data_IF_904580193138
#
_entry.id   IF_904580193138
#
_cell.length_a   1.000
_cell.length_b   1.000
_cell.length_c   1.000
_cell.angle_alpha   90.00
_cell.angle_beta   90.00
_cell.angle_gamma   90.00
#
_symmetry.space_group_name_H-M   'P 1'
#
loop_
_entity.id
_entity.type
_entity.pdbx_description
1 polymer ?
#
# COMPACT_ATOMS: atom_id res chain seq x y z
N UNK A 1 -14.22 -3.74 29.61
CA UNK A 1 -12.86 -3.60 28.78
C UNK A 1 -11.93 -5.23 28.98
N UNK A 2 -12.86 -5.93 27.53
CA UNK A 2 -12.34 -7.31 27.11
C UNK A 2 -10.99 -7.15 26.55
N UNK A 3 -10.04 -7.04 26.62
CA UNK A 3 -8.87 -7.84 25.51
C UNK A 3 -8.79 -9.38 25.03
N UNK A 4 -9.47 -8.98 23.96
CA UNK A 4 -9.70 -10.20 23.46
C UNK A 4 -8.27 -10.79 22.71
N UNK A 5 -7.28 -11.28 22.88
CA UNK A 5 -6.04 -12.14 22.37
C UNK A 5 -6.58 -12.71 21.05
N UNK A 6 -6.21 -12.80 19.54
CA UNK A 6 -6.78 -14.14 18.81
C UNK A 6 -5.25 -14.59 18.59
N UNK A 7 -5.36 -16.37 18.89
CA UNK A 7 -4.54 -17.13 18.57
C UNK A 7 -4.65 -17.64 17.52
N UNK A 8 -4.03 -18.29 17.03
CA UNK A 8 -3.76 -19.66 16.05
C UNK A 8 -3.87 -21.50 16.40
N UNK A 9 -4.30 -22.06 15.35
CA UNK A 9 -4.80 -23.05 15.69
C UNK A 9 -3.27 -24.10 16.24
N UNK A 10 -2.29 -23.42 16.68
CA UNK A 10 -1.13 -23.86 17.36
C UNK A 10 -0.96 -22.94 18.41
N UNK A 11 -1.30 -22.36 19.11
CA UNK A 11 -1.25 -20.95 20.26
C UNK A 11 0.07 -20.43 20.47
N UNK A 12 0.13 -19.74 18.91
CA UNK A 12 1.31 -18.73 18.82
C UNK A 12 0.55 -17.54 18.89
N UNK A 13 1.75 -16.31 19.11
CA UNK A 13 0.99 -15.15 19.25
C UNK A 13 1.24 -14.49 17.85
N UNK A 14 0.31 -13.71 17.35
CA UNK A 14 0.02 -13.15 15.80
C UNK A 14 0.76 -12.27 16.09
N UNK A 15 2.13 -12.62 14.87
CA UNK A 15 2.94 -11.19 15.02
C UNK A 15 2.39 -9.77 14.05
N UNK A 16 1.85 -8.26 14.20
CA UNK A 16 1.31 -7.81 13.64
C UNK A 16 1.56 -7.41 12.43
N UNK A 17 2.15 -7.99 11.63
CA UNK A 17 3.06 -8.19 10.20
C UNK A 17 2.11 -9.19 9.01
N UNK A 18 1.08 -10.18 9.32
CA UNK A 18 1.23 -11.02 8.84
C UNK A 18 -0.23 -11.18 8.30
N UNK A 19 -0.92 -10.74 8.51
CA UNK A 19 -2.26 -10.78 8.03
C UNK A 19 -3.20 -10.00 7.12
N UNK A 20 -2.52 -9.95 5.61
CA UNK A 20 -3.23 -9.23 4.28
C UNK A 20 -4.14 -10.46 3.96
N UNK A 21 -3.64 -11.63 4.47
CA UNK A 21 -5.05 -12.70 3.38
C UNK A 21 -5.00 -14.04 4.21
N UNK A 22 -6.03 -13.87 5.12
CA UNK A 22 -6.95 -14.51 5.73
C UNK A 22 -8.00 -15.38 4.72
N UNK A 23 -7.68 -16.62 4.56
CA UNK A 23 -7.87 -17.66 3.90
C UNK A 23 -9.59 -17.38 4.20
N UNK A 24 -10.50 -17.71 3.13
CA UNK A 24 -11.77 -18.09 3.40
C UNK A 24 -11.73 -19.73 1.98
N UNK A 25 -11.59 -20.60 2.49
CA UNK A 25 -11.83 -22.00 1.99
C UNK A 25 -13.35 -22.22 1.18
N UNK A 26 -13.36 -22.03 -0.55
CA UNK A 26 -14.32 -22.86 -0.93
C UNK A 26 -13.63 -22.86 -2.56
N UNK A 27 -12.78 -24.09 -2.82
CA UNK A 27 -12.53 -24.53 -4.34
C UNK A 27 -11.27 -24.92 -4.23
N UNK A 28 -10.75 -26.10 -5.39
CA UNK A 28 -9.82 -27.11 -5.14
C UNK A 28 -8.62 -26.39 -5.96
N UNK A 29 -8.77 -24.64 -6.05
CA UNK A 29 -7.90 -24.29 -6.70
C UNK A 29 -7.11 -22.78 -5.74
N UNK A 30 -6.13 -22.62 -5.02
CA UNK A 30 -6.10 -21.09 -4.70
C UNK A 30 -5.52 -19.99 -5.65
N UNK A 31 -5.38 -19.04 -5.52
CA UNK A 31 -4.49 -18.15 -5.93
C UNK A 31 -3.00 -18.41 -6.77
N UNK A 32 -3.38 -18.07 -8.08
CA UNK A 32 -2.10 -17.80 -8.79
C UNK A 32 -1.10 -17.83 -7.52
N UNK A 33 0.20 -18.45 -7.75
CA UNK A 33 1.47 -18.19 -7.00
C UNK A 33 2.19 -16.87 -7.19
N UNK A 34 2.67 -16.28 -6.41
CA UNK A 34 3.31 -15.06 -6.71
C UNK A 34 4.06 -14.72 -5.38
N UNK A 35 5.14 -14.34 -5.74
CA UNK A 35 6.44 -13.55 -4.68
C UNK A 35 5.28 -12.94 -3.87
N UNK A 36 5.31 -12.64 -2.60
CA UNK A 36 5.15 -11.49 -2.08
C UNK A 36 6.19 -9.82 -1.94
N UNK A 37 6.04 -8.95 -2.29
CA UNK A 37 6.54 -7.91 -2.36
C UNK A 37 6.23 -6.72 -1.49
N UNK A 38 6.69 -6.29 -0.46
CA UNK A 38 5.96 -4.92 0.65
C UNK A 38 6.75 -3.99 0.01
N UNK A 39 7.54 -3.74 -0.78
CA UNK A 39 8.02 -2.39 -1.19
C UNK A 39 8.85 -2.52 -2.89
N UNK A 40 8.53 -1.58 -3.48
CA UNK A 40 9.03 -2.07 -4.75
C UNK A 40 10.82 -2.40 -5.19
N UNK A 41 10.82 -3.54 -5.74
CA UNK A 41 11.78 -3.94 -5.61
C UNK A 41 12.61 -3.38 -7.25
N UNK A 42 13.80 -2.50 -7.03
CA UNK A 42 14.26 -2.10 -8.25
C UNK A 42 15.35 -2.88 -9.17
N UNK A 43 14.63 -3.44 -9.90
CA UNK A 43 15.93 -4.21 -11.20
C UNK A 43 16.91 -3.20 -11.82
N UNK A 44 16.09 -1.88 -12.79
CA UNK A 44 16.57 -1.43 -14.00
C UNK A 44 17.73 -0.08 -12.82
N UNK A 45 16.97 0.68 -11.76
CA UNK A 45 17.77 1.75 -11.28
C UNK A 45 17.56 1.61 -10.28
N UNK A 46 18.93 2.27 -9.08
CA UNK A 46 18.34 2.48 -7.74
C UNK A 46 17.39 3.28 -7.44
N UNK A 47 17.24 2.84 -5.80
CA UNK A 47 15.79 3.40 -4.99
C UNK A 47 16.65 4.78 -4.88
N UNK A 48 15.96 5.87 -5.49
CA UNK A 48 16.89 7.27 -5.20
C UNK A 48 16.01 7.98 -3.74
N UNK A 49 17.17 8.41 -3.03
CA UNK A 49 16.49 8.53 -1.58
C UNK A 49 16.37 10.29 -1.90
N UNK A 50 15.05 10.94 -1.61
CA UNK A 50 15.20 12.27 -1.15
C UNK A 50 16.63 12.93 -0.50
N UNK A 51 17.27 13.81 -0.71
CA UNK A 51 17.83 14.42 -0.18
C UNK A 51 17.50 15.55 0.92
N UNK A 52 18.71 15.54 2.26
CA UNK A 52 17.60 16.45 3.27
C UNK A 52 17.45 17.69 2.63
N UNK A 53 18.33 18.33 1.73
CA UNK A 53 18.27 19.81 1.10
C UNK A 53 16.76 20.04 0.53
N UNK A 54 16.40 18.71 0.01
CA UNK A 54 15.40 18.94 -1.05
C UNK A 54 14.14 18.77 -0.33
N UNK A 55 13.92 18.57 1.54
CA UNK A 55 12.98 18.05 1.98
C UNK A 55 12.41 19.90 2.22
N UNK A 56 11.20 19.61 2.27
CA UNK A 56 10.35 20.28 2.59
C UNK A 56 9.23 20.40 3.26
N UNK A 57 9.87 20.80 4.41
CA UNK A 57 8.74 20.14 6.12
C UNK A 57 7.23 20.59 5.39
N UNK A 58 6.20 20.40 6.22
CA UNK A 58 5.09 20.98 6.25
C UNK A 58 4.90 22.07 7.21
N UNK A 59 4.18 23.07 7.42
CA UNK A 59 3.97 24.10 8.82
C UNK A 59 2.95 23.48 9.66
N UNK A 60 2.16 22.51 9.26
CA UNK A 60 1.44 22.13 10.36
C UNK A 60 1.54 22.19 12.32
N UNK A 61 0.46 22.84 12.83
CA UNK A 61 0.21 22.58 14.10
C UNK A 61 -0.83 21.90 14.33
N UNK A 62 -0.23 21.17 15.49
CA UNK A 62 -1.47 20.03 16.36
C UNK A 62 -1.52 20.11 17.67
N UNK A 63 -2.96 19.88 17.48
CA UNK A 63 -3.28 19.34 19.36
C UNK A 63 -2.95 18.07 19.74
N UNK A 64 -1.95 17.76 20.35
CA UNK A 64 -1.58 16.61 21.31
C UNK A 64 -2.89 16.00 21.35
N UNK A 65 -4.04 16.39 22.16
CA UNK A 65 -5.28 15.16 22.35
C UNK A 65 -5.98 15.38 21.13
N UNK A 66 -5.80 15.87 19.94
CA UNK A 66 -6.27 15.47 18.82
C UNK A 66 -5.49 14.86 17.47
N UNK A 67 -5.47 13.90 17.64
CA UNK A 67 -4.22 12.75 16.23
C UNK A 67 -5.01 13.26 14.84
N UNK A 68 -6.19 13.61 14.97
CA UNK A 68 -6.61 13.90 13.64
C UNK A 68 -6.03 15.42 13.09
N UNK A 69 -5.95 16.23 13.91
CA UNK A 69 -4.95 17.19 13.75
C UNK A 69 -3.40 17.38 13.27
N UNK A 70 -3.05 16.54 13.44
CA UNK A 70 -1.32 16.54 13.05
C UNK A 70 -1.23 15.71 11.57
N UNK A 71 -1.48 16.49 10.53
CA UNK A 71 -0.70 16.56 9.40
C UNK A 71 -2.17 15.71 8.52
N UNK A 72 -3.19 15.91 9.21
CA UNK A 72 -4.59 15.52 8.38
C UNK A 72 -4.91 15.78 6.84
N UNK A 73 -5.91 16.12 6.29
CA UNK A 73 -6.66 16.47 5.19
C UNK A 73 -6.07 18.15 4.88
N UNK A 74 -5.78 19.17 5.49
CA UNK A 74 -4.77 20.13 5.33
C UNK A 74 -3.12 20.60 5.68
N UNK A 75 -3.05 19.58 5.62
CA UNK A 75 -1.41 19.55 5.24
C UNK A 75 -1.12 19.94 3.87
N UNK A 76 -0.41 21.13 4.13
CA UNK A 76 0.32 21.23 2.23
C UNK A 76 1.19 20.33 1.89
N UNK A 77 1.75 19.28 2.59
CA UNK A 77 2.46 17.84 1.89
C UNK A 77 1.31 16.99 1.32
N UNK A 78 -0.10 16.90 2.18
CA UNK A 78 -0.88 16.10 1.65
C UNK A 78 -1.33 16.46 0.36
N UNK A 79 -1.83 17.87 0.48
CA UNK A 79 -2.48 18.28 -0.41
C UNK A 79 -2.01 18.59 -1.72
N UNK A 80 -0.33 18.24 -1.79
CA UNK A 80 0.78 18.40 -2.94
C UNK A 80 1.04 16.91 -3.30
N UNK A 81 0.14 15.65 -2.63
CA UNK A 81 0.29 14.19 -2.77
C UNK A 81 2.12 13.73 -2.34
N UNK A 82 2.78 14.19 -1.16
CA UNK A 82 4.43 13.83 -0.76
C UNK A 82 3.72 13.68 0.51
N UNK A 83 4.31 12.85 1.26
CA UNK A 83 4.60 12.17 2.29
C UNK A 83 5.37 13.52 3.17
N UNK A 84 4.93 13.25 4.77
CA UNK A 84 6.03 14.35 5.62
C UNK A 84 6.96 13.42 5.92
N UNK A 85 8.44 13.72 5.30
CA UNK A 85 9.50 13.01 6.15
C UNK A 85 9.57 13.04 7.55
N UNK A 86 9.85 11.70 8.15
CA UNK A 86 10.31 11.60 9.55
C UNK A 86 11.02 12.67 10.05
N UNK A 87 11.25 12.74 11.31
CA UNK A 87 12.37 13.65 11.91
C UNK A 87 11.98 15.15 11.49
N UNK A 88 11.41 15.30 10.50
CA UNK A 88 11.49 16.91 9.90
C UNK A 88 9.92 17.81 9.92
N UNK A 89 9.11 16.77 10.22
CA UNK A 89 7.86 17.24 10.51
C UNK A 89 7.59 17.74 11.72
N UNK A 90 7.18 19.05 11.85
CA UNK A 90 6.34 19.79 13.54
C UNK A 90 5.57 19.02 14.18
N UNK A 91 4.75 17.75 13.12
CA UNK A 91 3.69 16.92 14.25
C UNK A 91 5.07 15.63 14.70
N UNK A 92 5.79 15.57 14.19
CA UNK A 92 6.45 14.85 14.43
C UNK A 92 6.24 13.40 14.76
N UNK A 93 6.40 12.17 15.61
CA UNK A 93 5.28 10.93 16.09
C UNK A 93 4.38 10.74 15.52
N UNK A 94 3.00 12.34 15.57
CA UNK A 94 2.07 12.19 15.82
C UNK A 94 1.56 12.38 14.35
N UNK A 95 2.35 12.68 13.06
CA UNK A 95 2.12 12.73 12.15
C UNK A 95 1.38 11.89 11.35
N UNK A 96 0.32 11.78 10.72
CA UNK A 96 -0.42 10.83 10.06
C UNK A 96 -0.05 10.81 8.43
N UNK A 97 0.49 11.37 8.19
CA UNK A 97 0.85 11.75 6.72
C UNK A 97 2.74 11.26 6.19
N UNK A 98 2.49 9.71 6.99
CA UNK A 98 3.59 8.78 6.75
C UNK A 98 3.30 7.41 6.72
N UNK A 99 1.95 7.69 5.56
CA UNK A 99 1.35 5.71 5.61
C UNK A 99 1.98 4.94 4.60
N UNK A 100 2.37 5.54 3.54
CA UNK A 100 3.41 4.59 2.63
C UNK A 100 4.55 4.20 3.37
N UNK A 101 5.48 4.97 4.15
CA UNK A 101 6.54 4.90 4.95
C UNK A 101 6.58 3.98 6.33
N UNK A 102 5.02 4.10 6.90
CA UNK A 102 4.81 3.46 7.77
C UNK A 102 4.29 1.85 7.39
N UNK A 103 4.05 1.31 6.05
CA UNK A 103 2.90 0.09 5.81
C UNK A 103 1.60 0.30 6.72
N UNK A 104 0.81 1.53 6.46
CA UNK A 104 0.04 1.55 7.71
C UNK A 104 -1.25 1.12 5.90
N UNK A 105 -1.68 -0.07 5.85
CA UNK A 105 -2.81 -0.56 4.99
C UNK A 105 -3.62 -0.41 5.86
N UNK A 106 -4.95 -0.34 5.45
CA UNK A 106 -6.13 -1.06 5.47
C UNK A 106 -6.77 -2.80 5.13
N UNK A 107 -7.39 -3.56 6.01
CA UNK A 107 -7.36 -4.70 6.37
C UNK A 107 -7.91 -5.11 4.81
N UNK A 108 -8.15 -6.13 4.13
CA UNK A 108 -8.36 -6.81 3.41
C UNK A 108 -8.14 -7.98 3.28
N UNK A 109 -9.21 -8.80 2.35
CA UNK A 109 -9.84 -9.87 2.37
C UNK A 109 -9.92 -11.06 0.89
N UNK A 110 -8.43 -11.44 0.62
CA UNK A 110 -8.88 -12.33 -0.54
C UNK A 110 -10.23 -12.95 -1.10
N UNK A 111 -10.47 -12.81 -2.17
CA UNK A 111 -11.77 -13.25 -2.72
C UNK A 111 -12.17 -13.92 -4.02
N UNK A 112 -12.83 -15.15 -4.57
CA UNK A 112 -12.65 -15.32 -5.32
C UNK A 112 -14.28 -14.89 -6.44
N UNK A 113 -13.77 -14.31 -7.37
CA UNK A 113 -15.28 -13.64 -7.99
C UNK A 113 -15.65 -14.60 -9.39
N UNK A 114 -16.77 -14.63 -9.47
CA UNK A 114 -17.33 -15.40 -10.80
C UNK A 114 -17.00 -14.66 -11.99
N UNK A 115 -16.38 -15.57 -12.96
CA UNK A 115 -15.87 -14.98 -13.96
C UNK A 115 -14.95 -13.62 -14.01
N UNK A 116 -14.52 -13.12 -12.94
CA UNK A 116 -13.31 -12.23 -13.25
C UNK A 116 -11.98 -12.50 -12.62
N UNK A 117 -11.81 -13.95 -11.69
CA UNK A 117 -10.86 -14.31 -11.04
C UNK A 117 -10.52 -13.97 -9.65
N UNK A 118 -9.51 -13.67 -9.16
CA UNK A 118 -9.55 -13.03 -7.90
C UNK A 118 -9.51 -11.78 -7.70
N UNK A 119 -9.51 -11.58 -6.28
CA UNK A 119 -10.17 -9.58 -6.21
C UNK A 119 -10.07 -9.68 -4.62
N UNK A 120 -9.90 -8.35 -4.00
CA UNK A 120 -10.06 -7.77 -2.98
C UNK A 120 -11.44 -7.31 -2.28
N UNK A 121 -11.69 -7.50 -1.20
CA UNK A 121 -12.47 -7.04 0.09
C UNK A 121 -12.05 -6.67 1.21
N UNK A 122 -12.79 -5.43 1.19
CA UNK A 122 -12.58 -4.37 2.53
C UNK A 122 -12.67 -5.45 3.55
N UNK A 123 -11.93 -5.54 4.75
CA UNK A 123 -11.79 -6.42 5.87
C UNK A 123 -12.07 -5.46 6.94
N UNK A 124 -12.78 -4.44 6.91
CA UNK A 124 -13.16 -3.61 7.97
C UNK A 124 -13.80 -2.07 7.16
N UNK A 125 -14.40 -1.40 7.20
CA UNK A 125 -15.02 0.47 7.23
C UNK A 125 -13.37 1.18 6.44
N UNK A 126 -13.91 1.18 5.62
CA UNK A 126 -13.06 2.09 5.22
C UNK A 126 -13.30 3.66 4.95
N UNK A 127 -12.76 4.88 5.63
CA UNK A 127 -13.71 5.96 5.13
C UNK A 127 -12.99 6.35 3.80
N UNK A 128 -13.96 7.60 3.66
CA UNK A 128 -13.74 8.20 2.16
C UNK A 128 -12.59 8.97 2.34
N UNK A 129 -11.20 9.23 1.58
CA UNK A 129 -9.86 9.38 1.67
C UNK A 129 -9.34 8.64 2.27
N UNK A 130 -9.57 7.48 3.09
CA UNK A 130 -8.76 6.80 3.63
C UNK A 130 -7.69 5.62 2.69
N UNK A 131 -6.52 6.17 2.73
CA UNK A 131 -5.20 5.61 2.59
C UNK A 131 -5.92 3.71 2.65
N UNK A 132 -5.42 2.79 1.70
CA UNK A 132 -6.03 1.47 1.28
C UNK A 132 -4.81 0.55 1.57
N UNK A 133 -4.05 0.86 0.76
CA UNK A 133 -2.62 -0.56 0.18
C UNK A 133 -1.69 0.16 -0.78
N UNK A 134 -0.95 0.62 -0.74
CA UNK A 134 0.50 0.69 -1.46
C UNK A 134 0.46 -0.95 -2.48
N UNK A 135 0.53 -0.27 -4.49
CA UNK A 135 0.52 -1.06 -5.12
C UNK A 135 2.04 -1.36 -5.29
N UNK A 136 2.63 -1.98 -4.89
CA UNK A 136 3.57 -2.67 -4.95
C UNK A 136 4.48 -4.05 -6.25
N UNK A 137 5.48 -3.54 -6.64
CA UNK A 137 5.87 -4.89 -7.36
C UNK A 137 7.76 -4.95 -7.93
N UNK A 138 7.82 -5.03 -9.35
CA UNK A 138 9.13 -4.93 -9.64
C UNK A 138 9.19 -3.58 -10.76
N UNK A 139 9.93 -2.90 -10.45
CA UNK A 139 10.13 -1.27 -11.34
C UNK A 139 11.42 -1.82 -12.42
N UNK A 140 10.92 -1.88 -13.10
CA UNK A 140 11.64 -2.57 -14.48
C UNK A 140 11.97 -1.69 -15.34
N UNK A 141 12.96 -1.98 -16.67
CA UNK A 141 12.88 -1.38 -17.68
C UNK A 141 11.78 -1.12 -18.75
N UNK A 142 11.46 0.05 -19.71
CA UNK A 142 10.56 -0.02 -21.03
C UNK A 142 10.80 -1.62 -21.62
N UNK A 143 12.37 -1.79 -22.21
CA UNK A 143 12.37 -2.53 -22.34
C UNK A 143 12.22 -3.74 -22.27
N UNK A 144 12.26 -4.44 -20.58
CA UNK A 144 11.87 -5.51 -19.97
C UNK A 144 10.45 -5.55 -19.90
N UNK A 145 9.48 -4.29 -19.76
CA UNK A 145 8.18 -4.27 -19.92
C UNK A 145 7.46 -4.88 -20.82
N UNK A 146 8.34 -4.28 -22.61
CA UNK A 146 7.56 -4.92 -23.29
C UNK A 146 8.00 -6.04 -24.33
N UNK A 147 8.84 -6.71 -23.40
CA UNK A 147 9.09 -8.19 -23.26
C UNK A 147 8.58 -8.95 -22.58
N UNK A 148 7.65 -8.61 -21.57
CA UNK A 148 6.88 -9.49 -20.91
C UNK A 148 5.63 -9.01 -21.19
N UNK A 149 5.24 -7.77 -21.94
CA UNK A 149 3.82 -7.94 -22.23
C UNK A 149 3.85 -8.64 -23.91
N UNK A 150 4.82 -8.69 -24.70
CA UNK A 150 4.98 -9.70 -25.91
C UNK A 150 4.89 -11.36 -25.38
N UNK A 151 5.70 -11.31 -24.48
CA UNK A 151 5.71 -12.80 -23.95
C UNK A 151 3.97 -13.37 -23.20
N UNK A 152 3.01 -12.38 -22.68
CA UNK A 152 2.01 -12.29 -22.44
C UNK A 152 0.97 -12.01 -23.32
N UNK A 153 1.04 -11.57 -24.48
CA UNK A 153 0.20 -11.98 -25.39
C UNK A 153 0.45 -13.23 -26.19
N UNK A 154 1.29 -13.57 -26.63
CA UNK A 154 1.23 -14.70 -27.32
C UNK A 154 1.44 -16.03 -25.89
N UNK A 155 1.01 -15.76 -25.31
CA UNK A 155 0.86 -17.22 -23.92
C UNK A 155 -0.97 -16.77 -23.82
N UNK A 156 -2.17 -16.24 -24.53
CA UNK A 156 -3.21 -15.82 -24.04
C UNK A 156 -3.64 -15.88 -22.96
N UNK A 157 -3.36 -14.33 -22.07
CA UNK A 157 -4.19 -13.78 -20.61
C UNK A 157 -3.38 -13.66 -19.81
N UNK A 158 -2.46 -13.25 -19.66
CA UNK A 158 -2.46 -12.84 -17.99
C UNK A 158 -2.44 -11.62 -18.07
N UNK A 159 -2.92 -10.27 -17.29
CA UNK A 159 -3.54 -8.46 -17.30
C UNK A 159 -1.54 -7.97 -16.98
N UNK A 160 -1.43 -7.13 -17.95
CA UNK A 160 -0.57 -6.29 -17.67
C UNK A 160 -1.58 -5.19 -16.68
N UNK A 161 -0.90 -4.48 -15.97
CA UNK A 161 -0.74 -2.85 -15.66
C UNK A 161 0.00 -2.41 -15.99
N UNK A 162 0.13 -1.71 -17.16
CA UNK A 162 0.89 -0.88 -17.66
C UNK A 162 1.19 0.55 -16.80
N UNK A 163 2.23 0.80 -16.20
CA UNK A 163 2.89 2.07 -14.65
C UNK A 163 2.87 3.19 -15.80
N UNK A 164 2.77 3.02 -17.07
CA UNK A 164 3.59 4.40 -18.34
C UNK A 164 2.46 4.96 -19.05
N UNK A 165 1.04 5.19 -18.63
CA UNK A 165 0.17 5.57 -18.58
C UNK A 165 0.07 6.98 -17.82
N UNK A 166 1.04 7.74 -18.11
CA UNK A 166 0.52 9.74 -17.52
C UNK A 166 -0.31 10.11 -16.41
N UNK A 167 0.44 10.29 -15.18
CA UNK A 167 0.29 11.49 -14.29
C UNK A 167 -1.42 11.64 -14.48
N UNK A 168 -2.33 11.24 -13.79
CA UNK A 168 -3.41 11.51 -13.41
C UNK A 168 -3.77 10.95 -12.23
N UNK A 169 -4.52 11.58 -11.36
CA UNK A 169 -4.37 11.29 -9.78
C UNK A 169 -5.53 10.20 -9.81
N UNK A 170 -4.83 8.65 -9.29
CA UNK A 170 -5.52 7.81 -9.25
C UNK A 170 -5.27 7.99 -7.67
N UNK A 171 -5.71 9.08 -6.85
CA UNK A 171 -5.42 8.85 -5.45
C UNK A 171 -7.29 8.56 -5.43
N UNK A 172 -7.05 7.53 -4.90
CA UNK A 172 -8.45 6.93 -4.33
C UNK A 172 -8.80 7.61 -3.26
N UNK A 173 -9.37 8.86 -3.71
CA UNK A 173 -10.16 9.50 -2.28
C UNK A 173 -11.34 9.14 -2.74
#
# INVERSE_FOLDING_TARGET
>A
MFHYELYDHHGSTISEHADIFLLQDQGDEGPPSYKPIWRNEFSYRKHTKQKEEDIVPCVCLYDPNDQESACGEHCLNVLTSTECTPGCCPCGNFCMNQRFQKCQYAKSILFKTEGRGWGLLAGENIKFGQFVIEYCGEVISWKDAKQRSQAYEAKEKQALLDMDAVMMPFVMS
#
